data_IF_286913519641
#
_entry.id   IF_286913519641
#
_cell.length_a   1.000
_cell.length_b   1.000
_cell.length_c   1.000
_cell.angle_alpha   90.00
_cell.angle_beta   90.00
_cell.angle_gamma   90.00
#
_symmetry.space_group_name_H-M   'P 1'
#
loop_
_entity.id
_entity.type
_entity.pdbx_description
1 polymer ?
#
# COMPACT_ATOMS: atom_id res chain seq x y z
N UNK A 1 -1.56 10.75 -19.41
CA UNK A 1 -2.68 10.82 -18.58
C UNK A 1 -3.65 9.93 -18.51
N UNK A 2 -3.87 9.28 -17.17
CA UNK A 2 -4.41 8.31 -17.32
C UNK A 2 -6.10 8.57 -16.70
N UNK A 3 -7.06 7.94 -17.52
CA UNK A 3 -8.32 8.85 -17.41
C UNK A 3 -9.49 7.81 -16.81
N UNK A 4 -9.73 8.36 -15.98
CA UNK A 4 -11.18 7.38 -15.01
C UNK A 4 -12.67 7.41 -15.45
N UNK A 5 -13.17 6.89 -15.99
CA UNK A 5 -14.80 6.96 -16.55
C UNK A 5 -15.18 6.41 -15.18
N UNK A 6 -16.71 7.30 -14.59
CA UNK A 6 -17.14 7.25 -14.16
C UNK A 6 -18.94 6.71 -14.52
N UNK A 7 -19.22 5.57 -14.86
CA UNK A 7 -20.69 5.49 -14.75
C UNK A 7 -21.74 5.10 -13.72
N UNK A 8 -22.74 6.04 -13.34
CA UNK A 8 -23.12 6.15 -12.50
C UNK A 8 -24.96 6.97 -12.66
N UNK A 9 -26.14 6.83 -12.80
CA UNK A 9 -27.05 7.65 -13.04
C UNK A 9 -27.60 8.31 -11.89
N UNK A 10 -27.23 8.71 -10.62
CA UNK A 10 -26.74 9.83 -9.92
C UNK A 10 -26.25 10.54 -9.85
N UNK A 11 -26.69 11.66 -10.22
CA UNK A 11 -26.44 13.18 -10.80
C UNK A 11 -25.81 14.12 -9.13
N UNK A 12 -25.96 13.38 -8.26
CA UNK A 12 -25.06 13.96 -6.43
C UNK A 12 -23.49 13.55 -6.96
N UNK A 13 -24.03 11.97 -7.08
CA UNK A 13 -22.64 11.41 -6.49
C UNK A 13 -22.01 11.91 -7.61
N UNK A 14 -22.10 11.95 -9.24
CA UNK A 14 -21.41 12.79 -9.97
C UNK A 14 -20.54 13.60 -10.13
N UNK A 15 -21.13 14.79 -9.48
CA UNK A 15 -20.43 15.82 -8.78
C UNK A 15 -19.75 15.85 -7.53
N UNK A 16 -20.10 15.22 -6.68
CA UNK A 16 -19.30 14.70 -5.41
C UNK A 16 -17.74 13.94 -6.07
N UNK A 17 -17.91 13.02 -6.99
CA UNK A 17 -16.58 12.33 -7.66
C UNK A 17 -15.79 13.68 -8.76
N UNK A 18 -17.00 14.31 -9.10
CA UNK A 18 -16.07 15.12 -9.77
C UNK A 18 -15.24 16.19 -9.02
N UNK A 19 -15.51 16.61 -8.25
CA UNK A 19 -15.04 17.83 -7.50
C UNK A 19 -13.81 16.80 -6.55
N UNK A 20 -14.13 15.55 -6.47
CA UNK A 20 -13.02 14.77 -5.55
C UNK A 20 -11.55 14.36 -6.61
N UNK A 21 -12.01 14.43 -7.78
CA UNK A 21 -10.92 13.64 -9.01
C UNK A 21 -10.52 15.44 -9.14
N UNK A 22 -11.16 16.49 -9.26
CA UNK A 22 -10.35 17.36 -9.47
C UNK A 22 -9.49 17.68 -8.85
N UNK A 23 -9.72 17.59 -7.42
CA UNK A 23 -8.70 17.87 -6.75
C UNK A 23 -7.39 16.80 -6.57
N UNK A 24 -7.46 15.66 -7.09
CA UNK A 24 -6.93 14.73 -7.24
C UNK A 24 -5.58 15.49 -9.09
N UNK A 25 -6.48 16.13 -10.09
CA UNK A 25 -5.62 16.64 -11.27
C UNK A 25 -5.61 15.29 -11.55
N UNK A 26 -7.03 14.82 -11.74
CA UNK A 26 -7.42 13.10 -12.79
C UNK A 26 -7.96 13.34 -13.42
N UNK A 27 -7.98 13.28 -14.71
CA UNK A 27 -8.81 13.63 -15.63
C UNK A 27 -9.99 12.58 -15.55
N UNK A 28 -11.19 12.87 -15.69
CA UNK A 28 -12.36 11.63 -15.36
C UNK A 28 -13.42 12.36 -16.40
N UNK A 29 -14.18 11.46 -16.71
CA UNK A 29 -15.29 11.12 -17.59
C UNK A 29 -16.63 10.53 -17.43
N UNK A 30 -17.64 11.33 -17.34
CA UNK A 30 -19.06 10.65 -16.54
C UNK A 30 -20.21 10.52 -17.26
N UNK A 31 -20.58 9.58 -17.49
CA UNK A 31 -21.86 9.41 -18.54
C UNK A 31 -23.13 8.34 -17.30
N UNK A 32 -24.44 8.11 -18.23
CA UNK A 32 -25.10 8.08 -18.01
C UNK A 32 -25.48 6.07 -18.33
N UNK A 33 -25.78 5.07 -17.64
CA UNK A 33 -25.75 3.72 -18.00
C UNK A 33 -26.43 3.68 -19.47
N UNK A 34 -27.76 4.56 -19.71
CA UNK A 34 -28.40 4.47 -20.61
C UNK A 34 -27.43 5.25 -22.24
N UNK A 35 -26.68 6.32 -21.84
CA UNK A 35 -25.53 6.75 -22.47
C UNK A 35 -24.48 6.02 -22.90
N UNK A 36 -24.21 5.11 -21.67
CA UNK A 36 -22.77 4.16 -22.23
C UNK A 36 -22.81 2.97 -23.06
N UNK A 37 -25.02 2.35 -22.72
CA UNK A 37 -25.12 1.47 -24.40
C UNK A 37 -25.18 1.95 -25.42
N UNK A 38 -26.15 3.05 -25.49
CA UNK A 38 -26.12 4.09 -26.81
C UNK A 38 -25.10 5.08 -27.58
N UNK A 39 -23.92 5.37 -26.54
CA UNK A 39 -22.80 5.83 -27.35
C UNK A 39 -21.66 4.89 -27.36
N UNK A 40 -21.81 4.29 -28.68
CA UNK A 40 -21.08 3.21 -28.91
C UNK A 40 -19.46 3.80 -29.72
N UNK A 41 -19.27 5.00 -29.44
CA UNK A 41 -18.24 5.86 -30.75
C UNK A 41 -17.40 6.91 -30.47
N UNK A 42 -17.80 7.82 -29.06
CA UNK A 42 -17.03 8.87 -28.99
C UNK A 42 -16.21 8.45 -27.74
N UNK A 43 -16.30 7.71 -26.98
CA UNK A 43 -15.10 7.23 -25.54
C UNK A 43 -13.75 7.09 -26.39
N UNK A 44 -12.94 7.65 -26.37
CA UNK A 44 -11.52 7.88 -26.41
C UNK A 44 -10.84 6.21 -25.49
N UNK A 45 -11.13 5.17 -25.98
CA UNK A 45 -10.49 3.91 -25.35
C UNK A 45 -9.84 3.50 -25.21
N UNK A 46 -8.25 4.10 -25.28
CA UNK A 46 -7.43 3.93 -25.08
C UNK A 46 -6.75 5.03 -24.26
N UNK A 47 -7.64 5.84 -23.30
CA UNK A 47 -7.26 6.30 -21.89
C UNK A 47 -7.64 6.18 -20.61
N UNK A 48 -8.79 5.69 -20.63
CA UNK A 48 -9.47 4.83 -19.90
C UNK A 48 -8.68 3.60 -18.86
N UNK A 49 -8.18 3.85 -17.71
CA UNK A 49 -7.68 3.08 -16.52
C UNK A 49 -8.35 2.71 -16.22
N UNK A 50 -9.66 2.90 -15.50
CA UNK A 50 -10.36 2.53 -14.43
C UNK A 50 -11.84 3.16 -15.03
N UNK A 51 -13.12 2.05 -14.29
CA UNK A 51 -14.03 2.40 -14.35
C UNK A 51 -14.98 2.09 -12.72
N UNK A 52 -15.62 3.39 -12.71
CA UNK A 52 -16.30 3.58 -11.32
C UNK A 52 -17.73 3.24 -11.60
N UNK A 53 -18.91 2.04 -11.11
CA UNK A 53 -19.90 1.81 -11.64
C UNK A 53 -20.69 2.29 -10.17
N UNK A 54 -21.83 2.91 -10.47
CA UNK A 54 -22.82 3.33 -9.52
C UNK A 54 -23.80 2.38 -9.47
N UNK A 55 -24.95 2.97 -8.67
CA UNK A 55 -26.34 2.27 -9.39
C UNK A 55 -26.71 2.69 -10.16
N UNK A 56 -27.48 1.43 -11.33
CA UNK A 56 -28.26 1.75 -12.36
C UNK A 56 -29.38 1.87 -11.97
N UNK A 57 -30.42 2.85 -12.59
CA UNK A 57 -32.02 2.42 -12.33
C UNK A 57 -32.69 1.54 -13.07
N UNK A 58 -31.56 0.68 -14.20
CA UNK A 58 -32.14 -0.28 -14.93
C UNK A 58 -31.52 -1.85 -14.65
N UNK A 59 -32.21 -2.61 -14.72
CA UNK A 59 -32.42 -4.23 -14.28
C UNK A 59 -31.14 -4.85 -15.12
N UNK A 60 -29.44 -3.95 -14.65
CA UNK A 60 -28.49 -4.78 -15.31
C UNK A 60 -28.03 -5.56 -14.14
N UNK A 61 -27.47 -7.03 -15.08
CA UNK A 61 -26.60 -7.53 -14.15
C UNK A 61 -25.09 -6.86 -13.95
N UNK A 62 -24.33 -7.42 -13.32
CA UNK A 62 -22.84 -7.14 -13.15
C UNK A 62 -22.16 -7.42 -13.95
N UNK A 63 -22.14 -8.98 -14.11
CA UNK A 63 -21.79 -9.72 -15.35
C UNK A 63 -21.66 -8.98 -16.92
N UNK A 64 -23.14 -8.90 -16.92
CA UNK A 64 -23.08 -8.29 -18.35
C UNK A 64 -21.86 -7.25 -18.59
N UNK A 65 -22.42 -5.76 -17.85
CA UNK A 65 -21.67 -4.80 -17.63
C UNK A 65 -19.58 -5.09 -17.88
N UNK A 66 -19.58 -6.18 -17.04
CA UNK A 66 -17.90 -6.04 -16.95
C UNK A 66 -17.86 -6.79 -17.56
N UNK A 67 -18.56 -7.42 -18.55
CA UNK A 67 -17.64 -8.29 -19.56
C UNK A 67 -17.79 -7.81 -20.84
N UNK A 68 -18.57 -6.66 -21.04
CA UNK A 68 -18.72 -5.31 -22.16
C UNK A 68 -17.56 -4.80 -21.90
N UNK A 69 -16.87 -4.81 -20.87
CA UNK A 69 -16.12 -3.72 -20.61
C UNK A 69 -14.61 -4.67 -20.86
N UNK A 70 -14.66 -5.69 -20.80
CA UNK A 70 -13.46 -6.39 -20.63
C UNK A 70 -13.73 -6.45 -22.63
N UNK A 71 -14.45 -6.97 -23.03
CA UNK A 71 -15.06 -7.05 -24.84
C UNK A 71 -14.12 -5.41 -25.36
N UNK A 72 -14.35 -4.33 -24.70
CA UNK A 72 -13.94 -2.86 -25.09
C UNK A 72 -12.69 -2.31 -24.74
N UNK A 73 -12.49 -3.42 -23.65
CA UNK A 73 -10.85 -2.28 -23.24
C UNK A 73 -10.24 -3.87 -22.85
N UNK A 74 -9.37 -3.95 -23.31
CA UNK A 74 -8.15 -4.71 -23.16
C UNK A 74 -7.65 -5.05 -22.14
N UNK A 75 -7.75 -4.18 -20.53
CA UNK A 75 -7.03 -4.45 -19.49
C UNK A 75 -7.68 -3.79 -18.46
N UNK A 76 -9.15 -3.34 -18.44
CA UNK A 76 -9.72 -2.20 -17.36
C UNK A 76 -10.32 -3.12 -15.90
N UNK A 77 -9.75 -1.95 -14.88
CA UNK A 77 -10.16 -2.20 -13.61
C UNK A 77 -11.39 -1.78 -13.52
N UNK A 78 -12.20 -2.51 -12.45
CA UNK A 78 -13.75 -2.16 -11.75
C UNK A 78 -13.55 -1.83 -10.61
N UNK A 79 -14.23 -0.89 -10.07
CA UNK A 79 -14.59 -0.34 -8.68
C UNK A 79 -15.99 0.12 -8.78
N UNK A 80 -16.52 -0.95 -7.66
CA UNK A 80 -18.12 -0.64 -7.45
C UNK A 80 -18.35 0.41 -6.70
N UNK A 81 -19.59 1.20 -6.93
CA UNK A 81 -20.12 2.37 -5.53
C UNK A 81 -21.39 1.62 -4.83
N UNK A 82 -20.75 2.05 -3.84
CA UNK A 82 -21.64 1.22 -2.89
C UNK A 82 -22.05 -0.78 -3.08
N UNK A 83 -22.31 -1.12 -2.74
CA UNK A 83 -22.96 -2.73 -3.03
C UNK A 83 -23.54 -3.04 -3.57
N UNK A 84 -22.98 -4.10 -4.94
CA UNK A 84 -23.50 -4.80 -5.71
C UNK A 84 -23.90 -6.20 -4.85
N UNK A 85 -24.81 -6.59 -5.32
CA UNK A 85 -25.30 -7.95 -4.60
C UNK A 85 -24.81 -8.99 -5.33
N UNK A 86 -24.65 -8.92 -6.52
CA UNK A 86 -24.22 -9.70 -7.70
C UNK A 86 -22.60 -10.13 -7.51
N UNK A 87 -21.47 -9.15 -7.09
CA UNK A 87 -20.18 -9.42 -7.05
C UNK A 87 -19.35 -10.96 -6.56
N UNK A 88 -20.68 -11.47 -5.43
CA UNK A 88 -20.01 -12.80 -5.60
C UNK A 88 -20.59 -14.01 -6.19
N UNK A 89 -21.37 -13.63 -7.18
CA UNK A 89 -21.98 -14.82 -7.95
C UNK A 89 -20.92 -14.66 -9.69
N UNK A 90 -20.25 -13.47 -10.01
CA UNK A 90 -19.11 -13.55 -10.65
C UNK A 90 -18.49 -14.75 -11.20
N UNK A 91 -18.37 -15.23 -12.52
CA UNK A 91 -16.97 -15.89 -12.72
C UNK A 91 -15.93 -15.14 -12.08
N UNK A 92 -14.76 -16.34 -11.61
CA UNK A 92 -13.59 -15.94 -11.24
C UNK A 92 -12.48 -14.72 -11.89
N UNK A 93 -12.84 -15.31 -13.26
CA UNK A 93 -12.11 -14.43 -14.33
C UNK A 93 -12.73 -13.25 -14.49
N UNK A 94 -14.08 -12.58 -14.38
CA UNK A 94 -14.76 -11.75 -14.04
C UNK A 94 -14.19 -10.97 -12.90
N UNK A 95 -14.48 -11.69 -11.45
CA UNK A 95 -14.10 -11.26 -10.51
C UNK A 95 -12.86 -10.60 -10.55
N UNK A 96 -11.70 -10.99 -10.68
CA UNK A 96 -10.46 -10.40 -10.84
C UNK A 96 -10.47 -9.29 -11.69
N UNK A 97 -11.44 -9.02 -12.61
CA UNK A 97 -11.58 -7.35 -12.54
C UNK A 97 -11.93 -6.33 -11.84
N UNK A 98 -12.84 -6.59 -11.00
CA UNK A 98 -13.53 -6.02 -9.92
C UNK A 98 -12.23 -6.09 -8.88
N UNK A 99 -11.32 -4.67 -8.70
CA UNK A 99 -10.60 -4.29 -7.82
C UNK A 99 -10.98 -3.91 -6.71
N UNK A 100 -11.81 -3.68 -6.45
CA UNK A 100 -12.55 -2.78 -4.95
C UNK A 100 -13.87 -2.68 -5.31
N UNK A 101 -14.30 -1.87 -3.59
CA UNK A 101 -15.43 -1.01 -3.83
C UNK A 101 -15.32 0.56 -3.00
N UNK A 102 -15.60 1.37 -3.28
CA UNK A 102 -16.12 2.86 -3.03
C UNK A 102 -17.34 2.86 -2.20
N UNK A 103 -18.12 2.86 -1.04
CA UNK A 103 -19.22 3.15 -0.27
C UNK A 103 -19.26 4.58 -0.07
N UNK A 104 -19.96 4.60 -0.85
CA UNK A 104 -20.57 6.41 -0.18
C UNK A 104 -21.46 7.20 0.76
N UNK A 105 -20.64 8.22 1.91
CA UNK A 105 -19.69 8.48 1.75
C UNK A 105 -18.18 7.88 1.67
N UNK A 106 -17.54 8.32 1.26
CA UNK A 106 -16.02 7.98 0.95
C UNK A 106 -15.03 9.03 1.87
N UNK A 107 -13.76 8.63 2.31
CA UNK A 107 -12.77 9.22 2.79
C UNK A 107 -11.72 9.48 1.61
N UNK A 108 -10.80 10.09 1.37
CA UNK A 108 -9.66 10.51 0.90
C UNK A 108 -8.52 9.08 0.19
N UNK A 109 -8.48 8.88 1.67
CA UNK A 109 -7.67 7.88 1.61
C UNK A 109 -8.09 6.12 1.07
N UNK A 110 -9.53 5.91 0.87
CA UNK A 110 -10.16 4.96 0.48
C UNK A 110 -10.19 4.57 -1.22
N UNK A 111 -10.59 6.43 -1.35
CA UNK A 111 -10.47 6.69 -3.47
C UNK A 111 -8.97 6.38 -3.97
N UNK A 112 -8.18 6.92 -2.86
CA UNK A 112 -6.36 6.97 -3.37
C UNK A 112 -6.30 5.04 -3.23
N UNK A 113 -6.84 4.30 -2.52
CA UNK A 113 -6.31 2.86 -2.50
C UNK A 113 -7.16 2.36 -3.44
N UNK A 114 -8.54 2.76 -3.87
CA UNK A 114 -9.21 2.12 -5.05
C UNK A 114 -8.38 2.40 -6.52
N UNK A 115 -7.82 3.78 -6.74
CA UNK A 115 -7.16 4.25 -7.67
C UNK A 115 -5.65 3.70 -7.96
N UNK A 116 -5.26 3.57 -6.49
CA UNK A 116 -4.02 2.54 -7.01
C UNK A 116 -4.07 1.33 -6.65
N UNK A 117 -5.11 0.35 -6.56
CA UNK A 117 -5.85 -0.67 -6.98
C UNK A 117 -6.11 -1.10 -8.69
N UNK A 118 -6.42 0.16 -9.08
CA UNK A 118 -6.32 -0.10 -10.59
C UNK A 118 -5.03 -0.40 -11.25
N UNK A 119 -4.78 0.41 -10.88
CA UNK A 119 -3.11 1.13 -11.34
C UNK A 119 -2.31 -0.18 -11.44
N UNK A 120 -2.42 -1.30 -10.12
CA UNK A 120 -2.01 -2.22 -10.12
C UNK A 120 -2.59 -3.35 -11.50
N UNK A 121 -3.46 -3.43 -11.11
CA UNK A 121 -4.40 -4.28 -12.11
C UNK A 121 -4.22 -4.06 -13.46
N UNK A 122 -3.87 -3.03 -14.16
CA UNK A 122 -3.17 -2.59 -15.20
C UNK A 122 -2.00 -3.01 -15.60
N UNK A 123 -1.01 -2.50 -14.34
CA UNK A 123 0.30 -3.19 -15.05
C UNK A 123 0.40 -4.47 -14.71
N UNK A 124 -0.14 -5.42 -14.03
CA UNK A 124 -0.63 -7.04 -14.78
C UNK A 124 -0.66 -7.44 -15.47
N UNK A 125 -1.85 -6.45 -16.35
CA UNK A 125 -2.05 -6.78 -17.59
C UNK A 125 -1.53 -6.16 -18.89
N UNK A 126 -0.96 -5.76 -18.55
CA UNK A 126 -0.01 -5.09 -19.67
C UNK A 126 1.85 -5.83 -19.94
N UNK A 127 1.57 -6.68 -19.09
CA UNK A 127 2.98 -7.27 -18.51
C UNK A 127 2.20 -8.81 -18.00
N UNK A 128 2.57 -9.90 -18.99
CA UNK A 128 2.07 -11.20 -18.36
C UNK A 128 3.26 -12.01 -17.40
N UNK A 129 4.40 -11.05 -17.30
CA UNK A 129 5.26 -11.48 -16.67
C UNK A 129 4.76 -11.03 -15.05
N UNK A 130 3.60 -9.81 -15.29
CA UNK A 130 3.64 -9.20 -13.64
C UNK A 130 2.11 -10.38 -13.27
N UNK A 131 1.67 -11.01 -13.83
CA UNK A 131 0.60 -12.32 -13.03
C UNK A 131 1.43 -13.11 -11.86
N UNK A 132 2.77 -13.02 -12.19
CA UNK A 132 4.00 -13.71 -11.08
C UNK A 132 4.11 -12.84 -9.84
N UNK A 133 3.78 -11.76 -9.97
CA UNK A 133 4.25 -11.19 -8.83
C UNK A 133 3.01 -10.87 -7.98
N UNK A 134 1.85 -11.52 -7.99
CA UNK A 134 1.18 -12.19 -6.60
C UNK A 134 1.34 -13.49 -6.21
N UNK A 135 2.64 -13.99 -6.23
CA UNK A 135 3.37 -14.55 -5.67
C UNK A 135 4.11 -14.53 -4.87
N UNK A 136 4.45 -13.54 -4.86
CA UNK A 136 5.58 -12.70 -3.40
C UNK A 136 4.54 -12.10 -2.49
N UNK A 137 3.38 -12.49 -2.14
CA UNK A 137 2.62 -11.46 -0.98
C UNK A 137 3.12 -10.76 0.60
N UNK A 138 4.48 -11.50 0.79
CA UNK A 138 4.77 -11.21 2.23
C UNK A 138 5.89 -9.81 1.36
N UNK A 139 6.10 -9.92 0.25
CA UNK A 139 6.88 -8.24 0.33
C UNK A 139 6.06 -7.17 -0.29
N UNK A 140 6.29 -6.10 0.71
CA UNK A 140 5.42 -4.95 0.74
C UNK A 140 6.08 -3.93 -0.23
N UNK A 141 5.50 -2.75 -1.31
CA UNK A 141 5.86 -2.11 -2.26
C UNK A 141 5.50 -2.50 -3.40
N UNK A 142 5.67 -1.34 -4.33
CA UNK A 142 4.70 -1.36 -5.51
C UNK A 142 5.48 -0.21 -6.24
N UNK A 143 6.54 0.50 -5.89
CA UNK A 143 7.79 1.31 -6.58
C UNK A 143 8.15 0.46 -7.61
N UNK A 144 8.94 1.33 -8.82
CA UNK A 144 9.28 0.93 -9.85
C UNK A 144 10.91 -0.24 -9.09
N UNK A 145 11.30 0.44 -8.38
CA UNK A 145 12.43 -0.53 -8.34
C UNK A 145 12.24 -1.66 -7.24
N UNK A 146 11.21 -2.32 -6.24
CA UNK A 146 10.25 -3.11 -6.24
C UNK A 146 9.82 -4.24 -6.99
N UNK A 147 9.20 -3.43 -8.07
CA UNK A 147 8.45 -4.28 -9.11
C UNK A 147 9.82 -5.02 -9.83
N UNK A 148 10.88 -4.32 -9.87
CA UNK A 148 12.25 -4.80 -10.76
C UNK A 148 12.69 -6.07 -10.27
N UNK A 149 13.06 -5.75 -8.56
CA UNK A 149 13.05 -7.06 -7.14
C UNK A 149 12.13 -8.33 -7.84
N UNK A 150 10.66 -8.22 -8.00
CA UNK A 150 9.72 -9.18 -7.88
C UNK A 150 9.96 -9.72 -9.23
N UNK A 151 10.25 -8.98 -10.47
CA UNK A 151 10.61 -9.78 -11.60
C UNK A 151 11.65 -10.42 -11.43
N UNK A 152 13.35 -10.19 -11.21
CA UNK A 152 13.64 -10.57 -10.65
C UNK A 152 14.04 -12.27 -9.53
N UNK A 153 13.24 -11.62 -9.07
CA UNK A 153 12.79 -13.08 -8.33
C UNK A 153 11.87 -14.19 -8.78
N UNK A 154 11.15 -13.65 -9.45
CA UNK A 154 10.19 -14.90 -10.26
C UNK A 154 10.84 -15.06 -11.41
N UNK A 155 12.01 -14.74 -12.24
CA UNK A 155 12.83 -15.20 -12.97
C UNK A 155 13.61 -16.47 -12.38
N UNK A 156 14.10 -16.66 -11.02
CA UNK A 156 14.79 -17.60 -10.62
C UNK A 156 14.34 -18.31 -9.01
N UNK A 157 13.09 -17.68 -9.42
CA UNK A 157 12.32 -18.67 -7.77
C UNK A 157 12.16 -20.44 -7.98
N UNK A 158 12.02 -20.67 -9.47
CA UNK A 158 11.71 -21.93 -9.92
C UNK A 158 13.21 -22.58 -10.16
N UNK A 159 14.18 -22.00 -10.60
CA UNK A 159 15.54 -22.63 -10.79
C UNK A 159 16.40 -23.19 -9.36
N UNK A 160 16.86 -24.16 -9.62
CA UNK A 160 18.30 -24.42 -8.55
C UNK A 160 19.36 -23.58 -8.73
N UNK A 161 19.75 -22.73 -8.75
CA UNK A 161 20.98 -22.04 -8.55
C UNK A 161 21.11 -21.20 -7.85
N UNK A 162 21.91 -20.52 -7.20
CA UNK A 162 22.54 -19.93 -6.55
C UNK A 162 22.27 -17.99 -6.30
N UNK A 163 22.08 -17.45 -5.62
CA UNK A 163 21.40 -16.34 -5.33
C UNK A 163 21.57 -15.43 -4.14
N UNK A 164 22.02 -14.44 -4.95
CA UNK A 164 23.10 -13.73 -3.95
C UNK A 164 21.82 -11.89 -4.06
N UNK A 165 21.71 -11.78 -2.68
CA UNK A 165 21.15 -10.59 -2.12
C UNK A 165 21.70 -9.59 -1.65
N UNK A 166 21.59 -8.49 -2.62
CA UNK A 166 22.39 -6.92 -1.74
C UNK A 166 21.86 -6.05 -1.68
N UNK A 167 21.94 -5.05 -0.74
CA UNK A 167 21.37 -3.77 -0.09
C UNK A 167 21.66 -3.55 1.00
N UNK A 168 21.26 -2.93 1.98
CA UNK A 168 21.48 -2.44 2.87
C UNK A 168 20.63 -2.82 4.08
N UNK A 169 21.69 -2.64 5.75
CA UNK A 169 20.67 -3.23 6.67
C UNK A 169 19.16 -3.38 6.72
N UNK A 170 17.72 -3.69 7.16
CA UNK A 170 16.75 -3.46 7.68
C UNK A 170 15.82 -3.42 6.33
N UNK A 171 16.22 -3.52 4.75
CA UNK A 171 16.05 -3.33 3.37
C UNK A 171 14.91 -4.37 3.56
N UNK A 172 15.02 -5.72 4.25
CA UNK A 172 13.87 -6.92 3.80
C UNK A 172 14.51 -8.38 3.27
N UNK A 173 15.97 -8.58 2.89
CA UNK A 173 16.63 -9.42 1.95
C UNK A 173 16.00 -10.69 2.84
N UNK A 174 15.67 -11.16 3.94
CA UNK A 174 15.28 -12.19 4.66
C UNK A 174 14.02 -12.59 4.19
N UNK A 175 13.21 -11.64 4.11
CA UNK A 175 12.12 -11.72 3.07
C UNK A 175 11.85 -12.74 1.80
N UNK A 176 12.93 -11.85 1.54
CA UNK A 176 13.19 -12.04 -0.64
C UNK A 176 13.63 -13.19 0.04
N UNK A 177 14.49 -13.77 0.83
CA UNK A 177 15.34 -15.12 0.57
C UNK A 177 14.03 -16.23 0.66
N UNK A 178 13.57 -16.17 2.04
CA UNK A 178 12.51 -16.99 2.23
C UNK A 178 11.54 -16.90 0.90
N UNK A 179 11.02 -15.94 0.85
CA UNK A 179 10.19 -15.72 -0.70
C UNK A 179 10.12 -16.83 -1.44
N UNK A 180 11.34 -16.84 -2.15
CA UNK A 180 12.24 -17.38 -2.89
C UNK A 180 12.59 -18.61 -2.68
N UNK A 181 12.48 -19.20 -1.36
CA UNK A 181 12.40 -20.78 -0.62
C UNK A 181 10.85 -21.15 -0.98
N UNK A 182 9.80 -20.77 -0.78
CA UNK A 182 8.39 -20.66 -0.73
C UNK A 182 8.13 -21.25 -1.98
N UNK A 183 8.77 -20.75 -3.11
CA UNK A 183 8.23 -20.65 -4.70
C UNK A 183 9.19 -21.47 -4.87
N UNK A 184 10.22 -22.12 -4.88
CA UNK A 184 11.24 -22.73 -5.58
C UNK A 184 10.56 -24.46 -5.73
N UNK A 185 11.72 -25.00 -6.88
CA UNK A 185 11.27 -26.58 -6.52
C UNK A 185 11.38 -27.39 -5.17
N UNK A 186 12.20 -26.45 -4.05
CA UNK A 186 12.79 -27.19 -2.73
C UNK A 186 11.58 -26.80 -1.66
N UNK A 187 10.73 -26.26 -2.25
CA UNK A 187 9.70 -25.42 -1.50
C UNK A 187 9.31 -26.55 -0.10
N UNK A 188 9.07 -27.53 -0.40
CA UNK A 188 8.61 -28.62 0.91
C UNK A 188 9.61 -29.04 1.32
N UNK A 189 11.43 -28.90 1.15
CA UNK A 189 12.51 -28.64 2.20
C UNK A 189 12.13 -28.24 2.96
N UNK A 190 13.92 -27.99 4.00
CA UNK A 190 13.85 -27.34 5.22
C UNK A 190 14.18 -25.91 4.50
N UNK A 191 14.02 -24.82 5.49
CA UNK A 191 14.61 -23.70 4.91
C UNK A 191 15.23 -23.33 6.04
N UNK A 192 17.19 -22.91 6.22
CA UNK A 192 17.76 -22.80 7.10
C UNK A 192 18.33 -21.61 6.94
N UNK A 193 18.20 -20.64 7.66
CA UNK A 193 19.05 -19.68 7.79
C UNK A 193 20.42 -19.44 8.57
N UNK A 194 21.50 -18.82 8.43
CA UNK A 194 22.41 -18.61 9.51
C UNK A 194 22.72 -16.83 9.42
N UNK A 195 23.32 -16.65 10.12
CA UNK A 195 23.54 -15.06 10.36
C UNK A 195 24.99 -15.20 10.68
N UNK A 196 25.83 -15.17 9.32
CA UNK A 196 27.31 -15.01 9.49
C UNK A 196 27.91 -14.04 10.44
N UNK A 197 27.39 -13.05 10.48
CA UNK A 197 28.20 -11.75 11.55
C UNK A 197 27.93 -12.00 12.85
N UNK A 198 26.75 -12.49 13.41
CA UNK A 198 25.98 -12.90 14.89
C UNK A 198 26.62 -13.85 15.25
N UNK A 199 27.78 -14.45 14.51
CA UNK A 199 27.76 -16.17 15.05
C UNK A 199 29.59 -15.79 14.97
N UNK A 200 30.79 -15.99 16.44
CA UNK A 200 31.69 -15.86 16.30
C UNK A 200 32.41 -16.51 15.41
N UNK A 201 33.58 -16.01 15.13
CA UNK A 201 34.38 -16.47 14.11
C UNK A 201 34.98 -18.17 14.12
N UNK A 202 35.44 -18.52 15.26
CA UNK A 202 34.93 -19.72 15.84
C UNK A 202 34.48 -20.47 16.15
N UNK A 203 33.07 -20.25 16.22
CA UNK A 203 31.96 -21.24 16.05
C UNK A 203 31.44 -21.33 14.96
N UNK A 204 31.68 -20.15 13.99
CA UNK A 204 30.93 -20.47 12.76
C UNK A 204 31.02 -21.63 12.26
N UNK A 205 32.41 -22.38 12.03
CA UNK A 205 32.93 -23.70 11.37
C UNK A 205 32.02 -24.57 12.11
N UNK A 206 31.75 -24.74 13.19
CA UNK A 206 31.26 -25.68 13.84
C UNK A 206 29.69 -25.97 13.68
N UNK A 207 28.97 -24.43 13.04
CA UNK A 207 27.45 -24.32 13.18
C UNK A 207 27.46 -24.72 11.42
N UNK A 208 28.54 -24.26 10.89
CA UNK A 208 28.21 -24.70 9.09
C UNK A 208 28.15 -26.32 9.27
N UNK A 209 29.59 -26.76 9.29
CA UNK A 209 29.71 -27.98 8.86
C UNK A 209 29.26 -29.16 9.67
N UNK A 210 29.26 -28.76 11.58
CA UNK A 210 29.02 -29.71 12.15
C UNK A 210 30.24 -30.29 12.88
N UNK A 211 30.10 -30.77 14.22
CA UNK A 211 31.27 -31.79 14.44
C UNK A 211 30.95 -32.73 14.95
N UNK A 212 32.13 -33.68 15.31
CA UNK A 212 32.61 -34.75 15.51
C UNK A 212 32.79 -34.89 17.15
N UNK A 213 32.19 -35.83 18.08
CA UNK A 213 32.70 -35.67 19.41
C UNK A 213 34.28 -35.60 19.69
N UNK A 214 34.70 -34.60 20.45
CA UNK A 214 36.07 -34.82 20.54
C UNK A 214 37.16 -33.79 19.61
N UNK A 215 36.31 -32.92 18.71
CA UNK A 215 37.10 -32.34 17.72
C UNK A 215 37.30 -31.29 17.83
N UNK A 216 37.32 -30.70 19.40
CA UNK A 216 37.61 -29.73 20.18
C UNK A 216 37.76 -29.48 21.47
N UNK A 217 38.04 -28.44 22.28
CA UNK A 217 37.82 -28.70 23.37
C UNK A 217 36.41 -28.46 23.64
N UNK A 218 35.53 -28.82 24.34
CA UNK A 218 33.88 -28.47 24.80
C UNK A 218 32.78 -29.17 23.80
N UNK A 219 33.83 -30.40 22.81
CA UNK A 219 32.81 -31.53 21.77
C UNK A 219 32.36 -32.77 22.50
N UNK A 220 31.53 -32.31 23.40
CA UNK A 220 31.37 -33.33 24.57
C UNK A 220 30.30 -34.65 23.24
N UNK A 221 29.66 -33.76 22.68
CA UNK A 221 28.83 -34.98 21.51
C UNK A 221 29.17 -34.53 20.19
N UNK A 222 28.71 -35.18 19.25
CA UNK A 222 28.57 -35.19 17.91
C UNK A 222 27.49 -33.84 17.40
N UNK A 223 27.62 -33.35 17.02
CA UNK A 223 26.14 -32.13 15.91
C UNK A 223 26.12 -32.01 14.51
N UNK A 224 25.24 -32.17 14.06
CA UNK A 224 24.79 -31.73 13.02
C UNK A 224 25.13 -30.41 12.47
N UNK A 225 25.23 -29.71 11.35
CA UNK A 225 25.81 -28.71 10.54
C UNK A 225 24.37 -28.05 10.20
N UNK A 226 24.59 -26.80 9.65
CA UNK A 226 23.46 -26.27 8.86
C UNK A 226 23.65 -26.63 7.82
N UNK A 227 24.89 -27.28 6.96
CA UNK A 227 24.63 -27.87 5.59
C UNK A 227 23.83 -29.24 5.65
N UNK A 228 23.67 -30.11 6.87
CA UNK A 228 22.87 -30.94 6.98
C UNK A 228 21.90 -30.82 7.49
N UNK A 229 21.30 -29.78 7.84
CA UNK A 229 19.82 -29.27 8.26
C UNK A 229 19.25 -29.14 7.36
N UNK A 230 19.93 -28.48 6.47
CA UNK A 230 19.65 -27.71 5.10
C UNK A 230 19.46 -28.67 4.00
N UNK A 231 19.76 -29.84 3.75
CA UNK A 231 20.12 -31.04 2.68
C UNK A 231 17.71 -31.00 2.25
N UNK A 232 18.18 -31.51 0.99
CA UNK A 232 17.27 -30.86 -0.04
C UNK A 232 16.27 -30.39 0.13
N UNK A 233 16.80 -28.99 1.01
CA UNK A 233 16.19 -27.59 1.49
C UNK A 233 17.11 -26.51 0.37
N UNK A 234 17.25 -25.50 1.30
CA UNK A 234 18.07 -23.72 0.98
C UNK A 234 18.48 -23.66 2.15
N UNK A 235 19.94 -23.43 2.13
CA UNK A 235 20.45 -22.44 3.14
C UNK A 235 20.88 -21.24 3.12
N UNK A 236 20.26 -20.28 3.90
CA UNK A 236 20.52 -19.06 3.84
C UNK A 236 21.43 -18.45 4.40
N UNK A 237 22.72 -18.28 3.76
CA UNK A 237 23.48 -16.86 4.25
C UNK A 237 23.42 -15.60 4.54
N UNK A 238 22.96 -15.28 6.09
CA UNK A 238 23.12 -13.65 5.63
C UNK A 238 24.39 -13.53 6.44
N UNK A 239 24.65 -12.03 6.13
CA UNK A 239 25.77 -11.24 6.42
C UNK A 239 26.78 -11.99 5.61
N UNK A 240 27.01 -12.86 4.16
CA UNK A 240 27.85 -13.81 3.65
C UNK A 240 29.32 -12.46 3.94
N UNK A 241 29.57 -10.77 4.00
CA UNK A 241 30.41 -10.26 3.72
C UNK A 241 30.60 -10.41 4.96
N UNK A 242 31.02 -11.07 6.29
CA UNK A 242 31.51 -11.30 7.92
C UNK A 242 32.24 -12.15 7.44
N UNK A 243 31.95 -13.21 6.67
CA UNK A 243 32.43 -14.44 6.80
C UNK A 243 34.01 -14.35 6.74
N UNK A 244 34.89 -15.10 7.78
CA UNK A 244 36.35 -14.88 7.88
C UNK A 244 36.96 -15.47 6.78
N UNK A 245 37.98 -15.13 6.08
CA UNK A 245 38.85 -15.52 5.21
C UNK A 245 39.02 -17.53 4.64
N UNK A 246 38.86 -18.15 6.25
CA UNK A 246 39.26 -19.59 5.97
C UNK A 246 38.01 -20.13 5.67
N UNK A 247 36.89 -19.53 6.32
CA UNK A 247 35.80 -19.98 6.01
C UNK A 247 34.84 -19.52 4.33
N UNK A 248 35.55 -18.87 4.36
CA UNK A 248 35.25 -18.48 2.54
C UNK A 248 36.21 -19.21 1.88
N UNK A 249 37.10 -20.21 2.09
CA UNK A 249 38.12 -21.49 1.17
C UNK A 249 37.07 -22.44 1.60
N UNK A 250 36.32 -22.61 2.47
CA UNK A 250 35.86 -23.85 2.81
C UNK A 250 34.39 -24.16 2.28
N UNK A 251 33.44 -22.42 2.20
CA UNK A 251 32.37 -22.63 1.80
C UNK A 251 32.36 -23.09 0.08
N UNK A 252 33.22 -22.59 -0.35
CA UNK A 252 34.24 -22.71 -1.74
C UNK A 252 33.73 -23.91 -2.45
N UNK A 253 34.59 -24.48 -1.51
CA UNK A 253 34.96 -26.13 -1.58
C UNK A 253 33.19 -26.65 -2.16
N UNK A 254 32.59 -26.74 -0.68
CA UNK A 254 30.73 -26.97 -0.94
C UNK A 254 30.60 -26.78 -1.94
N UNK A 255 30.51 -25.69 -2.27
CA UNK A 255 29.58 -24.92 -3.75
C UNK A 255 30.47 -25.60 -5.07
N UNK A 256 31.62 -25.91 -5.38
CA UNK A 256 31.85 -26.27 -6.41
C UNK A 256 31.96 -28.19 -6.30
N UNK A 257 32.53 -29.15 -5.05
CA UNK A 257 32.49 -30.23 -4.99
C UNK A 257 31.11 -30.75 -4.84
N UNK A 258 30.00 -29.86 -4.18
CA UNK A 258 28.89 -30.58 -3.52
C UNK A 258 28.98 -31.85 -2.05
N UNK A 259 30.25 -31.01 -1.73
CA UNK A 259 30.69 -32.38 -0.07
C UNK A 259 31.24 -31.36 0.72
N UNK A 260 31.02 -32.16 1.65
CA UNK A 260 31.95 -31.60 3.32
C UNK A 260 31.96 -32.67 3.87
N UNK A 261 32.85 -32.35 4.77
CA UNK A 261 32.80 -32.87 6.20
C UNK A 261 32.92 -32.24 7.59
N UNK A 262 32.69 -33.19 8.52
CA UNK A 262 32.44 -32.59 9.70
C UNK A 262 33.79 -32.10 10.39
N UNK A 263 33.68 -31.04 11.29
CA UNK A 263 35.10 -30.85 11.94
C UNK A 263 35.61 -32.25 12.79
N UNK A 264 36.41 -32.57 12.82
CA UNK A 264 37.02 -33.81 13.21
C UNK A 264 36.72 -34.87 12.65
N UNK A 265 35.52 -35.14 11.61
CA UNK A 265 35.43 -35.97 10.74
C UNK A 265 36.13 -36.37 9.74
N UNK A 266 35.75 -37.74 9.29
CA UNK A 266 36.89 -38.21 7.83
C UNK A 266 36.12 -38.48 6.90
N UNK A 267 34.61 -38.31 7.21
CA UNK A 267 33.29 -38.88 6.35
C UNK A 267 32.95 -37.97 5.41
N UNK A 268 33.21 -38.12 4.11
CA UNK A 268 32.38 -36.66 3.50
C UNK A 268 30.66 -36.92 3.31
N UNK A 269 30.37 -35.97 3.29
CA UNK A 269 28.95 -36.08 2.92
C UNK A 269 28.47 -35.00 1.46
N UNK A 270 27.67 -35.33 0.70
CA UNK A 270 26.63 -34.74 0.48
C UNK A 270 26.46 -33.61 0.42
N UNK A 271 26.37 -32.81 -0.01
CA UNK A 271 25.48 -31.53 -0.51
C UNK A 271 24.51 -31.05 -1.43
N UNK A 272 23.41 -31.61 -1.16
CA UNK A 272 22.49 -31.59 -2.03
C UNK A 272 21.37 -30.71 -1.42
N UNK A 273 21.94 -29.00 -1.90
CA UNK A 273 21.15 -27.75 -0.91
C UNK A 273 21.05 -26.72 -2.35
N UNK A 274 20.37 -25.71 -2.11
CA UNK A 274 20.16 -24.26 -2.83
C UNK A 274 20.89 -23.55 -1.72
N UNK A 275 21.86 -22.25 -2.61
CA UNK A 275 22.17 -21.07 -1.78
C UNK A 275 21.96 -20.56 -2.01
N UNK A 276 21.13 -19.86 -0.66
CA UNK A 276 20.75 -17.70 -0.83
C UNK A 276 21.97 -17.76 0.27
N UNK A 277 22.33 -16.24 -0.38
CA UNK A 277 23.69 -16.01 0.04
C UNK A 277 22.38 -14.12 0.05
N UNK A 278 23.11 -13.29 1.67
CA UNK A 278 23.13 -11.64 1.38
C UNK A 278 23.66 -11.25 2.24
N UNK A 279 23.85 -9.99 1.97
CA UNK A 279 25.12 -9.04 2.60
C UNK A 279 24.38 -7.29 1.98
N UNK A 280 25.16 -6.68 3.40
CA UNK A 280 24.86 -5.18 3.15
C UNK A 280 26.30 -4.40 2.77
N UNK A 281 27.43 -5.51 2.46
CA UNK A 281 28.58 -5.08 2.38
C UNK A 281 29.01 -5.06 0.43
N UNK A 282 29.94 -3.94 0.26
CA UNK A 282 30.42 -4.31 -0.87
C UNK A 282 31.54 -5.32 -1.17
N UNK A 283 30.80 -6.40 -1.52
CA UNK A 283 31.91 -7.34 -2.41
C UNK A 283 32.83 -7.37 -3.07
N UNK A 284 32.87 -6.03 -3.82
CA UNK A 284 33.90 -5.86 -5.18
C UNK A 284 34.76 -5.18 -4.11
N UNK A 285 34.74 -4.27 -3.27
CA UNK A 285 35.34 -2.75 -2.76
C UNK A 285 36.04 -4.72 -1.55
N UNK A 286 35.89 -5.19 -1.13
CA UNK A 286 36.15 -5.91 -0.47
C UNK A 286 37.20 -7.39 -0.93
N UNK A 287 36.92 -7.40 -2.04
CA UNK A 287 37.83 -7.95 -2.99
C UNK A 287 39.21 -7.35 -3.31
N UNK A 288 38.61 -5.84 -3.11
CA UNK A 288 39.90 -5.34 -4.12
C UNK A 288 40.93 -5.27 -2.56
N UNK A 289 40.61 -5.33 -1.31
CA UNK A 289 41.29 -5.20 -0.18
C UNK A 289 41.49 -6.24 0.08
N UNK A 290 41.01 -7.73 -0.25
CA UNK A 290 41.15 -8.46 -0.13
C UNK A 290 40.71 -9.05 1.41
N UNK A 291 39.77 -9.00 1.52
CA UNK A 291 38.73 -9.19 3.13
C UNK A 291 37.45 -10.77 2.32
N UNK A 292 37.48 -10.23 1.09
CA UNK A 292 36.91 -11.55 0.56
C UNK A 292 37.32 -11.82 -0.72
N UNK A 293 37.28 -13.26 -1.04
CA UNK A 293 38.14 -14.03 -2.41
C UNK A 293 36.96 -13.68 -3.22
N UNK A 294 37.43 -13.44 -4.23
CA UNK A 294 37.17 -13.35 -5.76
C UNK A 294 36.25 -14.42 -6.41
N UNK A 295 36.92 -15.58 -6.15
CA UNK A 295 36.24 -16.99 -7.00
C UNK A 295 34.60 -17.10 -6.08
N UNK A 296 34.81 -16.88 -4.63
CA UNK A 296 33.82 -17.52 -3.66
C UNK A 296 32.79 -16.10 -4.24
N UNK A 297 33.16 -15.27 -4.87
CA UNK A 297 32.49 -14.26 -5.11
C UNK A 297 31.31 -14.93 -6.42
N UNK A 298 32.22 -14.99 -7.13
CA UNK A 298 31.56 -15.22 -8.39
C UNK A 298 31.02 -16.90 -8.45
N UNK A 299 31.15 -17.26 -7.51
CA UNK A 299 30.52 -18.90 -7.05
C UNK A 299 28.44 -18.35 -6.36
N UNK A 300 28.92 -17.59 -6.04
CA UNK A 300 27.43 -16.76 -5.32
C UNK A 300 26.88 -15.94 -5.82
N UNK A 301 27.25 -14.92 -6.98
CA UNK A 301 27.01 -14.22 -7.83
C UNK A 301 26.54 -14.76 -9.57
N UNK A 302 25.75 -16.11 -8.99
CA UNK A 302 25.30 -16.35 -10.29
C UNK A 302 23.88 -15.38 -10.56
N UNK A 303 23.20 -15.54 -9.91
CA UNK A 303 21.95 -14.29 -9.63
C UNK A 303 21.96 -13.29 -8.95
N UNK A 304 22.28 -11.93 -9.35
CA UNK A 304 22.11 -11.02 -7.92
C UNK A 304 20.52 -10.49 -8.11
N UNK A 305 20.12 -9.93 -7.20
CA UNK A 305 19.03 -9.08 -6.70
C UNK A 305 19.24 -7.77 -5.61
N UNK A 306 19.14 -6.69 -6.41
CA UNK A 306 19.32 -5.54 -5.47
C UNK A 306 18.61 -5.20 -4.51
N UNK A 307 17.69 -4.78 -3.15
CA UNK A 307 17.48 -4.71 -2.78
C UNK A 307 17.85 -2.85 -2.37
N UNK A 308 16.21 -2.55 -2.71
CA UNK A 308 16.68 -0.55 -2.90
C UNK A 308 16.31 -0.12 -1.53
N UNK A 309 16.74 0.33 -1.00
CA UNK A 309 17.02 1.80 0.50
C UNK A 309 15.25 1.92 0.27
N UNK A 310 14.63 2.35 1.76
CA UNK A 310 13.47 2.76 2.21
C UNK A 310 13.31 4.30 1.47
N UNK A 311 14.47 4.61 1.59
CA UNK A 311 14.67 6.25 0.64
C UNK A 311 14.26 6.44 -0.97
N UNK A 312 14.56 5.09 -1.48
CA UNK A 312 14.17 5.52 -3.04
C UNK A 312 12.85 4.39 -3.41
N UNK A 313 12.40 4.54 -1.96
CA UNK A 313 10.89 3.69 -2.35
C UNK A 313 10.12 4.47 -1.50
N UNK A 314 9.96 5.93 -1.06
CA UNK A 314 9.20 6.31 -0.45
C UNK A 314 7.71 6.47 -0.93
N UNK A 315 7.11 6.41 -2.10
CA UNK A 315 5.91 5.75 -2.23
C UNK A 315 5.24 4.56 -1.44
N UNK A 316 6.04 3.77 -1.35
CA UNK A 316 5.73 2.47 -0.46
C UNK A 316 5.45 2.71 0.80
N UNK A 317 6.08 3.52 1.27
CA UNK A 317 5.73 3.82 3.25
C UNK A 317 4.60 4.03 3.79
N UNK A 318 3.53 4.23 3.00
CA UNK A 318 1.77 4.04 3.55
C UNK A 318 1.59 2.69 3.33
N UNK A 319 2.57 1.90 2.25
CA UNK A 319 1.68 0.39 2.31
C UNK A 319 2.40 -0.41 3.27
N UNK A 320 3.32 -0.23 3.93
CA UNK A 320 3.96 -1.07 4.65
C UNK A 320 3.81 -0.34 5.81
N UNK A 321 3.76 0.98 6.36
CA UNK A 321 3.24 1.46 7.54
C UNK A 321 1.93 0.79 7.64
N UNK A 322 0.78 0.92 6.85
CA UNK A 322 -0.56 -0.46 7.10
C UNK A 322 -0.07 -1.68 7.03
N UNK A 323 0.81 -2.50 6.35
CA UNK A 323 0.67 -3.70 6.78
C UNK A 323 1.78 -4.12 8.33
N UNK A 324 2.25 -3.61 8.57
CA UNK A 324 2.98 -3.72 9.49
C UNK A 324 2.10 -3.30 10.75
N UNK A 325 1.39 -2.25 10.68
CA UNK A 325 0.39 -1.93 11.93
C UNK A 325 -0.77 -3.20 11.85
N UNK A 326 -0.79 -4.29 10.91
CA UNK A 326 -1.70 -5.01 10.81
C UNK A 326 -0.98 -6.23 11.18
N UNK A 327 0.14 -6.14 11.22
CA UNK A 327 0.65 -7.14 12.07
C UNK A 327 0.84 -7.34 13.72
N UNK A 328 0.95 -6.27 14.06
CA UNK A 328 0.67 -5.44 15.39
C UNK A 328 0.19 -6.59 16.47
N UNK A 329 -1.31 -7.15 16.26
CA UNK A 329 -2.15 -7.77 16.89
C UNK A 329 -1.62 -9.46 17.23
N UNK A 330 -0.72 -9.78 15.99
CA UNK A 330 -0.28 -11.24 16.06
C UNK A 330 0.87 -11.13 16.97
N UNK A 331 1.34 -10.12 17.24
CA UNK A 331 2.43 -9.60 18.27
C UNK A 331 1.86 -9.39 19.86
N UNK A 332 0.56 -9.40 20.18
CA UNK A 332 -0.25 -9.14 20.99
C UNK A 332 -0.16 -7.71 21.57
N UNK A 333 0.19 -6.58 20.24
CA UNK A 333 0.33 -5.48 20.49
C UNK A 333 -0.93 -4.36 19.80
N UNK A 334 -1.97 -3.92 20.31
CA UNK A 334 -2.57 -3.15 20.01
C UNK A 334 -2.23 -2.04 18.27
N UNK A 335 -3.54 -2.08 17.63
CA UNK A 335 -3.52 -1.22 16.10
C UNK A 335 -2.59 0.09 16.87
N UNK A 336 -2.07 0.86 15.66
CA UNK A 336 -1.99 2.26 15.44
C UNK A 336 -2.51 2.96 13.92
N UNK A 337 -2.69 4.01 13.86
CA UNK A 337 -3.13 4.28 12.46
C UNK A 337 -2.19 5.94 12.99
N UNK A 338 -1.74 6.01 11.79
CA UNK A 338 -1.01 7.76 11.45
C UNK A 338 -1.83 8.39 10.42
N UNK A 339 -1.92 9.38 10.94
CA UNK A 339 -2.43 11.25 10.41
C UNK A 339 -1.66 10.90 8.88
N UNK A 340 -2.43 11.45 7.80
CA UNK A 340 -1.73 11.89 6.30
C UNK A 340 -0.28 13.35 6.78
N UNK A 341 -0.57 13.80 7.65
CA UNK A 341 0.56 14.48 8.11
C UNK A 341 1.81 14.17 8.82
N UNK A 342 1.37 12.91 9.54
CA UNK A 342 2.43 11.99 10.26
C UNK A 342 3.34 11.47 8.75
N UNK A 343 2.30 11.16 7.69
CA UNK A 343 2.96 9.55 6.85
C UNK A 343 3.87 10.93 6.08
N UNK A 344 3.58 12.29 5.95
CA UNK A 344 4.37 13.25 5.11
C UNK A 344 5.77 13.60 5.06
N UNK A 345 5.81 13.55 6.82
CA UNK A 345 6.73 13.51 7.78
C UNK A 345 7.72 12.55 7.65
N UNK A 346 7.34 11.53 7.57
CA UNK A 346 7.88 10.42 7.87
C UNK A 346 8.53 9.59 6.22
N UNK A 347 7.58 10.24 5.14
CA UNK A 347 8.19 10.03 3.91
C UNK A 347 9.62 11.18 3.39
N UNK A 348 9.81 12.23 4.24
CA UNK A 348 11.04 12.84 4.27
C UNK A 348 12.12 12.44 5.13
N UNK A 349 12.24 11.50 5.72
CA UNK A 349 12.80 10.45 6.72
C UNK A 349 13.77 10.16 5.84
N UNK A 350 15.46 9.88 5.56
CA UNK A 350 15.83 9.28 4.88
C UNK A 350 15.91 7.43 5.17
N UNK A 351 16.11 7.00 6.34
CA UNK A 351 15.74 5.62 6.69
C UNK A 351 16.65 4.77 6.99
N UNK A 352 17.68 5.30 7.59
CA UNK A 352 19.24 4.74 7.63
C UNK A 352 19.31 3.25 8.19
N UNK A 353 17.91 2.87 9.15
CA UNK A 353 17.95 1.70 9.17
C UNK A 353 16.67 0.79 8.18
N UNK A 354 16.18 1.29 7.31
CA UNK A 354 15.34 1.07 6.56
C UNK A 354 13.86 0.51 7.28
N UNK A 355 13.14 -0.45 6.72
CA UNK A 355 11.91 -1.38 7.23
C UNK A 355 12.14 -1.47 8.61
N UNK A 356 13.38 -2.00 8.60
CA UNK A 356 13.49 -2.90 10.75
C UNK A 356 13.83 -1.05 11.42
N UNK A 357 14.12 0.03 10.93
CA UNK A 357 13.85 1.16 11.69
C UNK A 357 11.72 1.48 11.83
N UNK A 358 11.25 1.24 10.53
CA UNK A 358 10.33 1.82 10.30
C UNK A 358 9.32 1.20 11.38
N UNK A 359 10.08 -0.27 11.15
CA UNK A 359 8.98 -1.76 12.22
C UNK A 359 9.26 -1.24 13.76
N UNK A 360 10.63 -0.41 14.17
CA UNK A 360 10.50 -0.67 15.96
C UNK A 360 9.80 0.93 16.05
N UNK A 361 9.64 1.93 15.22
CA UNK A 361 9.12 3.39 15.04
C UNK A 361 7.38 2.83 15.58
N UNK A 362 6.85 1.74 14.45
CA UNK A 362 5.57 1.17 14.52
C UNK A 362 5.22 0.91 16.06
N UNK A 363 5.96 -0.25 16.33
CA UNK A 363 5.62 -1.33 17.79
C UNK A 363 5.94 0.18 18.91
N UNK A 364 6.66 1.19 18.82
CA UNK A 364 6.61 1.65 19.78
C UNK A 364 5.66 2.86 20.01
N UNK A 365 5.50 3.26 18.68
CA UNK A 365 4.18 4.20 18.71
C UNK A 365 2.56 3.70 19.40
N UNK A 366 2.67 2.00 18.93
CA UNK A 366 1.69 0.87 19.41
C UNK A 366 1.57 0.81 20.76
N UNK A 367 2.83 1.31 21.33
CA UNK A 367 3.03 0.80 22.78
C UNK A 367 2.65 1.97 23.53
N UNK A 368 2.80 3.23 22.85
CA UNK A 368 2.31 4.27 22.99
C UNK A 368 1.21 5.45 22.97
N UNK A 369 0.71 4.74 22.08
CA UNK A 369 -0.80 5.40 21.82
C UNK A 369 -1.59 4.03 21.32
N UNK A 370 -2.06 2.98 22.17
CA UNK A 370 -2.65 1.99 21.54
C UNK A 370 -4.11 2.07 21.01
N UNK A 371 -4.73 1.59 20.02
CA UNK A 371 -6.19 2.06 19.11
C UNK A 371 -5.99 3.39 19.23
N UNK A 372 -4.65 3.96 19.28
CA UNK A 372 -4.64 6.07 18.82
C UNK A 372 -4.20 6.21 17.47
N UNK A 373 -4.63 7.62 17.11
CA UNK A 373 -4.45 8.07 15.80
C UNK A 373 -2.91 8.90 16.00
N UNK A 374 -1.94 8.95 15.11
CA UNK A 374 -0.21 9.35 15.45
C UNK A 374 -0.62 10.57 14.33
N UNK A 375 -0.44 12.01 15.00
CA UNK A 375 0.04 12.69 13.87
C UNK A 375 1.52 13.04 14.18
N UNK A 376 2.25 14.30 13.87
CA UNK A 376 3.27 14.86 13.72
C UNK A 376 3.82 15.02 14.95
N UNK A 377 3.13 15.95 15.98
CA UNK A 377 3.23 15.97 17.31
C UNK A 377 3.73 14.95 18.36
N UNK A 378 2.92 13.85 17.70
CA UNK A 378 3.11 12.39 18.77
C UNK A 378 4.45 11.59 18.43
N UNK A 379 4.66 11.45 17.28
CA UNK A 379 6.36 11.30 16.41
C UNK A 379 7.47 12.20 17.13
N UNK A 380 8.46 10.79 17.44
CA UNK A 380 9.66 11.20 17.94
C UNK A 380 10.26 12.77 17.40
N UNK A 381 11.24 13.42 17.32
CA UNK A 381 11.83 14.58 17.25
C UNK A 381 12.56 14.64 15.93
N UNK A 382 13.38 13.51 15.89
CA UNK A 382 13.90 12.96 14.68
C UNK A 382 13.22 12.47 13.49
N UNK A 383 11.92 12.35 13.51
CA UNK A 383 10.56 11.90 12.22
C UNK A 383 9.61 12.90 12.21
N UNK A 384 10.21 14.08 12.97
CA UNK A 384 8.89 14.93 12.51
C UNK A 384 10.00 16.41 11.72
N UNK A 385 9.43 15.90 10.22
CA UNK A 385 10.62 17.12 9.24
C UNK A 385 9.18 17.64 8.91
N UNK A 386 8.24 17.71 9.02
CA UNK A 386 6.80 18.65 8.29
C UNK A 386 6.55 19.19 10.18
N UNK A 387 6.05 20.71 10.00
CA UNK A 387 5.64 21.63 10.77
C UNK A 387 4.61 20.91 10.94
N UNK A 388 3.41 20.54 11.87
CA UNK A 388 2.33 20.63 12.13
C UNK A 388 1.38 21.15 11.68
N UNK A 389 -0.03 21.32 11.26
CA UNK A 389 -0.59 21.68 10.39
C UNK A 389 -1.38 22.81 11.20
N UNK A 390 -0.93 23.97 10.77
CA UNK A 390 -1.88 24.85 11.98
C UNK A 390 -3.35 24.68 11.68
N UNK A 391 -4.08 24.13 12.98
CA UNK A 391 -5.21 23.95 13.12
C UNK A 391 -6.09 25.31 12.85
N UNK A 392 -5.71 26.46 12.50
CA UNK A 392 -6.50 27.75 12.35
C UNK A 392 -6.14 27.65 10.89
N UNK A 393 -5.27 27.21 10.27
CA UNK A 393 -5.44 27.09 8.51
C UNK A 393 -6.33 26.38 7.87
N UNK A 394 -6.80 25.39 8.37
CA UNK A 394 -7.95 24.30 8.47
C UNK A 394 -9.15 24.91 8.33
N UNK A 395 -9.29 25.60 9.65
CA UNK A 395 -10.42 26.69 9.65
C UNK A 395 -10.26 27.19 8.76
N UNK A 396 -9.70 28.33 8.25
CA UNK A 396 -9.72 29.14 7.51
C UNK A 396 -9.84 28.42 5.40
N UNK A 397 -9.01 27.21 5.51
CA UNK A 397 -9.44 26.56 4.63
C UNK A 397 -10.74 26.06 4.10
N UNK A 398 -10.88 25.35 5.27
CA UNK A 398 -12.81 25.27 5.62
C UNK A 398 -13.38 26.66 4.90
N UNK A 399 -13.30 27.51 5.66
CA UNK A 399 -13.96 28.75 5.82
C UNK A 399 -13.89 29.59 4.73
N UNK A 400 -12.53 29.50 3.58
CA UNK A 400 -12.01 29.76 2.14
C UNK A 400 -13.03 29.07 1.31
N UNK A 401 -13.40 27.46 1.38
CA UNK A 401 -13.96 26.83 0.18
C UNK A 401 -14.81 27.17 0.49
N UNK A 402 -15.80 27.36 1.94
CA UNK A 402 -17.11 27.93 1.75
C UNK A 402 -17.51 29.63 1.25
N UNK A 403 -16.46 30.29 0.98
CA UNK A 403 -16.82 31.62 1.00
C UNK A 403 -16.49 31.43 -1.07
N UNK A 404 -15.86 30.94 -1.48
CA UNK A 404 -14.99 30.71 -2.97
C UNK A 404 -16.24 29.77 -3.97
N UNK A 405 -16.96 28.86 -3.61
CA UNK A 405 -17.58 27.97 -3.70
C UNK A 405 -19.20 28.25 -3.63
N UNK A 406 -19.65 29.50 -4.28
CA UNK A 406 -20.97 29.66 -4.77
C UNK A 406 -22.28 28.45 -4.66
N UNK A 407 -21.96 27.56 -3.81
CA UNK A 407 -23.69 26.37 -4.06
C UNK A 407 -23.95 25.30 -3.12
N UNK A 408 -24.65 25.81 -1.76
CA UNK A 408 -25.34 25.23 -1.06
C UNK A 408 -25.00 23.89 -0.09
N UNK A 409 -24.20 24.04 0.80
CA UNK A 409 -24.57 22.95 2.09
C UNK A 409 -24.36 23.45 3.10
N UNK A 410 -24.65 24.11 3.43
CA UNK A 410 -24.90 24.38 4.99
C UNK A 410 -25.75 22.92 5.63
N UNK A 411 -25.04 22.12 6.32
CA UNK A 411 -25.54 21.12 6.92
C UNK A 411 -25.83 22.19 8.25
N UNK A 412 -26.43 22.76 8.57
CA UNK A 412 -27.08 23.26 10.10
C UNK A 412 -26.48 22.32 11.37
N UNK A 413 -25.33 22.41 12.37
CA UNK A 413 -25.13 21.80 12.91
C UNK A 413 -26.20 22.20 14.18
N UNK A 414 -27.76 21.55 14.00
CA UNK A 414 -28.75 21.43 15.17
C UNK A 414 -28.89 21.19 15.99
N UNK A 415 -28.06 20.13 16.52
CA UNK A 415 -28.35 19.83 17.97
C UNK A 415 -27.71 19.65 18.84
N UNK A 416 -26.74 20.84 19.13
CA UNK A 416 -26.18 21.34 20.40
C UNK A 416 -26.89 22.97 20.67
N UNK A 417 -27.69 22.62 21.89
CA UNK A 417 -27.71 24.18 22.81
C UNK A 417 -26.15 24.92 22.95
N UNK A 418 -26.35 25.92 22.64
CA UNK A 418 -25.09 26.62 23.59
C UNK A 418 -25.35 26.77 24.94
N UNK A 419 -23.78 26.53 25.78
CA UNK A 419 -24.31 26.87 26.96
C UNK A 419 -24.66 27.79 27.99
N UNK A 420 -25.00 28.94 27.06
CA UNK A 420 -25.75 30.45 27.00
C UNK A 420 -26.80 30.33 26.87
N UNK A 421 -27.06 28.98 26.05
CA UNK A 421 -29.14 29.10 26.08
C UNK A 421 -29.07 30.46 24.62
N UNK A 422 -30.45 30.10 24.06
CA UNK A 422 -30.67 30.67 23.19
C UNK A 422 -32.26 31.26 22.96
N UNK A 423 -32.41 32.58 22.63
CA UNK A 423 -33.51 32.71 22.25
C UNK A 423 -34.27 32.53 21.14
N UNK A 424 -35.15 30.88 21.09
CA UNK A 424 -35.32 30.61 20.12
C UNK A 424 -36.46 31.32 18.68
N UNK A 425 -36.87 32.19 19.49
CA UNK A 425 -38.12 33.37 18.91
C UNK A 425 -37.04 33.94 18.04
N UNK A 426 -36.05 34.87 18.17
CA UNK A 426 -35.36 35.47 17.62
C UNK A 426 -34.26 34.73 16.64
N UNK A 427 -34.07 33.31 17.10
CA UNK A 427 -33.30 32.13 16.17
C UNK A 427 -33.97 32.04 14.78
N UNK A 428 -35.52 31.21 15.13
CA UNK A 428 -36.26 31.02 13.95
C UNK A 428 -36.68 32.30 13.44
N UNK A 429 -36.85 33.57 13.66
CA UNK A 429 -36.78 34.91 13.23
C UNK A 429 -35.86 34.90 12.24
N UNK A 430 -34.55 34.65 12.61
CA UNK A 430 -33.62 34.68 11.58
C UNK A 430 -33.52 34.42 10.51
N UNK A 431 -33.57 32.62 10.63
CA UNK A 431 -33.76 31.66 9.78
C UNK A 431 -34.61 32.02 9.03
N UNK A 432 -35.59 32.07 9.11
CA UNK A 432 -37.36 32.31 8.39
C UNK A 432 -36.83 33.53 7.70
N UNK A 433 -36.12 35.21 7.86
CA UNK A 433 -35.59 36.03 7.13
C UNK A 433 -34.61 35.42 5.91
N UNK A 434 -33.70 34.83 6.63
CA UNK A 434 -33.20 34.31 5.25
C UNK A 434 -33.79 33.15 4.09
N UNK A 435 -34.36 32.47 5.06
CA UNK A 435 -35.32 31.62 3.69
C UNK A 435 -35.97 32.61 2.74
N UNK A 436 -36.93 33.35 3.30
CA UNK A 436 -37.42 34.47 2.49
C UNK A 436 -36.66 35.43 1.44
N UNK A 437 -35.78 35.87 1.67
CA UNK A 437 -34.55 36.50 0.82
C UNK A 437 -33.69 35.64 0.31
N UNK A 438 -33.30 34.72 0.00
CA UNK A 438 -32.84 33.21 -0.41
C UNK A 438 -33.83 32.97 -1.43
N UNK A 439 -34.85 32.44 -1.27
CA UNK A 439 -36.30 32.23 -2.52
C UNK A 439 -36.62 33.74 -3.38
N UNK A 440 -36.50 34.90 -2.81
CA UNK A 440 -36.56 35.78 -3.61
C UNK A 440 -35.43 36.09 -4.89
N UNK A 441 -34.32 36.15 -4.14
CA UNK A 441 -32.62 35.99 -5.15
C UNK A 441 -33.44 35.08 -6.31
N UNK A 442 -33.28 33.36 -6.09
CA UNK A 442 -33.43 32.63 -7.41
C UNK A 442 -34.40 32.42 -8.19
N UNK A 443 -35.43 33.13 -7.16
CA UNK A 443 -36.82 33.19 -8.43
C UNK A 443 -37.28 34.93 -9.19
N UNK A 444 -35.71 35.40 -9.24
CA UNK A 444 -35.54 36.96 -9.80
C UNK A 444 -37.00 37.76 -9.10
N UNK A 445 -36.65 37.60 -8.40
CA UNK A 445 -37.90 38.72 -7.41
C UNK A 445 -39.21 38.65 -7.37
N UNK A 446 -40.05 37.40 -7.96
CA UNK A 446 -40.77 36.87 -8.77
C UNK A 446 -41.60 36.27 -7.01
N UNK A 447 -42.55 36.94 -6.29
CA UNK A 447 -42.81 36.89 -5.51
C UNK A 447 -43.76 35.86 -5.80
N UNK A 448 -44.37 35.46 -6.83
CA UNK A 448 -45.62 33.94 -6.87
C UNK A 448 -44.36 32.88 -7.01
N UNK A 449 -43.64 32.63 -8.00
CA UNK A 449 -42.82 31.71 -7.89
C UNK A 449 -41.71 31.31 -6.40
N UNK A 450 -41.40 32.46 -5.58
CA UNK A 450 -40.75 32.36 -4.62
C UNK A 450 -41.78 31.89 -3.43
N UNK A 451 -42.89 32.11 -3.78
CA UNK A 451 -44.38 31.37 -2.89
C UNK A 451 -43.77 29.47 -3.05
N UNK A 452 -44.50 29.87 -4.00
CA UNK A 452 -44.18 28.11 -4.73
C UNK A 452 -43.19 27.30 -4.69
N UNK A 453 -41.62 28.11 -4.33
CA UNK A 453 -40.36 27.52 -4.09
C UNK A 453 -40.39 27.06 -2.30
N UNK A 454 -41.07 27.96 -1.69
CA UNK A 454 -41.51 27.66 -0.15
C UNK A 454 -42.39 26.65 0.58
N UNK A 455 -43.17 26.38 -0.89
CA UNK A 455 -44.20 25.97 -0.18
C UNK A 455 -45.35 26.46 0.35
N UNK A 456 -45.88 27.85 -0.25
CA UNK A 456 -46.33 28.81 1.56
C UNK A 456 -47.24 29.53 0.52
N UNK A 457 -48.66 29.99 0.58
CA UNK A 457 -48.82 30.98 -0.05
C UNK A 457 -48.86 32.32 -0.66
N UNK A 458 -49.02 33.28 -1.37
CA UNK A 458 -48.37 34.04 -2.01
C UNK A 458 -48.98 35.14 -0.92
N UNK A 459 -50.00 35.10 -0.47
CA UNK A 459 -50.50 36.24 0.61
C UNK A 459 -49.87 36.26 1.57
N UNK A 460 -49.53 34.80 2.22
CA UNK A 460 -48.14 34.50 3.76
C UNK A 460 -47.02 35.40 3.26
N UNK A 461 -46.67 34.79 1.80
CA UNK A 461 -45.45 35.31 1.29
C UNK A 461 -44.99 37.20 2.10
N UNK A 462 -45.81 37.52 0.92
CA UNK A 462 -46.01 39.10 1.06
C UNK A 462 -46.36 39.61 2.70
N UNK A 463 -47.55 39.07 3.94
CA UNK A 463 -46.88 39.42 4.98
C UNK A 463 -45.90 39.53 5.62
N UNK A 464 -45.23 38.10 5.35
CA UNK A 464 -44.06 38.18 6.11
C UNK A 464 -42.81 39.01 5.63
N UNK A 465 -42.80 39.21 4.36
CA UNK A 465 -42.07 40.33 3.76
C UNK A 465 -42.27 41.74 4.32
N UNK A 466 -43.41 42.20 4.62
CA UNK A 466 -43.48 43.13 4.95
C UNK A 466 -43.59 43.07 6.74
N UNK A 467 -43.41 42.35 7.60
CA UNK A 467 -43.02 41.72 8.82
C UNK A 467 -41.42 41.99 8.81
N UNK A 468 -40.98 42.01 7.79
CA UNK A 468 -39.33 41.75 7.55
C UNK A 468 -38.92 42.77 7.21
N UNK A 469 -39.64 43.88 6.38
CA UNK A 469 -39.04 45.48 5.92
C UNK A 469 -38.45 44.84 4.49
N UNK A 470 -38.88 43.86 3.98
CA UNK A 470 -38.26 43.92 2.42
C UNK A 470 -38.84 44.35 1.96
N UNK A 471 -38.45 45.06 0.86
CA UNK A 471 -39.21 46.05 -0.13
C UNK A 471 -39.31 45.19 -1.21
N UNK A 472 -40.26 45.33 -2.30
CA UNK A 472 -40.90 45.51 -3.60
C UNK A 472 -39.46 45.99 -4.64
N UNK A 473 -38.58 45.38 -5.07
CA UNK A 473 -37.46 45.95 -6.21
C UNK A 473 -38.46 46.03 -7.49
#
# INVERSE_FOLDING_TARGET
>A
MSSVLVIDDDLSRRELLSSAFSFLDQPCEFCGFVDWFQSNSEISTDQINLVLLGQSQLPISLEKLVKDFQDKFASIAVVTLDEWSDVAELSDSLRQCVVGQLSVPFNYQQLLDCLHRAQLFRLRADDASLAQVDLFSGLVGISQSMLQVRRAMSQVAGRDVNVLITGESGTGKEVVARSLHDHSVRKNGPFVPINCGAIPADLLESELFGHEKGAFTGAVSSRPGRFELAQGGTLFLDEVGDMPLPMQVKLLRVLQERKFERIGGTKTLDADIRVIAATHKNLEEMIETGEFREDLYYRLNVFPIDMPPLRERAGDLPLLLDELSRRLPEQGLDAVRFQNSAIASLQLHPWPGNVRELSNLIERMAILYPNGVVGVSELPPKFQNVPEPNPELYEQAENAVLLEGGGISQTVELDKLPDEGIDLKKHLETIEQRLLEQALTVNDNVVARAAETLNIRRTTLVEKMRKYGMQRK
#
